data_IF_239109850679
#
_entry.id   IF_239109850679
#
_cell.length_a   1.000
_cell.length_b   1.000
_cell.length_c   1.000
_cell.angle_alpha   90.00
_cell.angle_beta   90.00
_cell.angle_gamma   90.00
#
_symmetry.space_group_name_H-M   'P 1'
#
loop_
_entity.id
_entity.type
_entity.pdbx_description
1 polymer ?
#
# COMPACT_ATOMS: atom_id res chain seq x y z
N UNK A 1 -12.02 -7.40 -1.87
CA UNK A 1 -11.63 -6.99 -0.27
C UNK A 1 -10.22 -6.67 -0.07
N UNK A 2 -9.86 -5.60 0.01
CA UNK A 2 -8.37 -5.06 -0.34
C UNK A 2 -8.02 -5.07 1.27
N UNK A 3 -7.20 -6.56 1.72
CA UNK A 3 -6.56 -6.09 3.50
C UNK A 3 -5.65 -5.03 2.96
N UNK A 4 -4.97 -4.63 2.57
CA UNK A 4 -3.59 -4.10 2.19
C UNK A 4 -4.51 -2.70 2.07
N UNK A 5 -5.22 -2.27 1.61
CA UNK A 5 -6.02 -0.87 1.56
C UNK A 5 -6.62 -0.23 3.11
N UNK A 6 -7.05 -1.24 3.67
CA UNK A 6 -7.47 -1.49 5.46
C UNK A 6 -6.21 -1.12 6.12
N UNK A 7 -5.19 -2.08 5.82
CA UNK A 7 -4.20 -1.78 7.24
C UNK A 7 -3.54 -0.17 6.67
N UNK A 8 -3.47 -0.04 5.44
CA UNK A 8 -2.89 1.30 5.33
C UNK A 8 -3.73 2.49 6.36
N UNK A 9 -5.01 2.35 5.71
CA UNK A 9 -6.09 3.54 6.35
C UNK A 9 -5.68 3.10 7.66
N UNK A 10 -5.52 2.01 8.41
CA UNK A 10 -5.28 2.03 9.85
C UNK A 10 -3.61 2.53 10.08
N UNK A 11 -3.07 2.38 10.00
CA UNK A 11 -1.70 2.64 9.77
C UNK A 11 -1.04 4.22 9.88
N UNK A 12 -1.90 4.87 8.59
CA UNK A 12 -1.28 5.94 7.73
C UNK A 12 -2.30 7.05 7.71
N UNK A 13 -3.76 6.55 7.77
CA UNK A 13 -4.59 7.32 7.95
C UNK A 13 -5.50 7.59 6.63
N UNK A 14 -5.78 8.77 6.63
CA UNK A 14 -6.52 9.05 5.18
C UNK A 14 -5.34 8.58 3.60
N UNK A 15 -5.87 7.90 2.96
CA UNK A 15 -5.34 7.02 2.02
C UNK A 15 -5.55 7.68 0.62
N UNK A 16 -4.75 8.02 -0.16
CA UNK A 16 -4.91 8.74 -1.08
C UNK A 16 -5.59 8.40 -2.35
N UNK A 17 -6.63 8.34 -3.21
CA UNK A 17 -7.18 8.01 -4.21
C UNK A 17 -6.09 7.45 -5.51
N UNK A 18 -5.12 8.12 -5.48
CA UNK A 18 -3.98 7.14 -6.65
C UNK A 18 -3.37 6.59 -6.01
N UNK A 19 -3.16 5.99 -4.72
CA UNK A 19 -2.82 4.79 -3.85
C UNK A 19 -4.02 3.79 -4.57
N UNK A 20 -5.16 4.07 -4.13
CA UNK A 20 -6.08 3.29 -3.44
C UNK A 20 -6.46 2.87 -5.47
N UNK A 21 -6.21 3.44 -6.39
CA UNK A 21 -6.44 2.62 -7.44
C UNK A 21 -5.06 2.15 -8.46
N UNK A 22 -3.46 2.11 -7.62
CA UNK A 22 -2.41 1.51 -7.95
C UNK A 22 -2.83 0.45 -7.24
N UNK A 23 -3.10 0.46 -5.89
CA UNK A 23 -3.39 -1.26 -5.56
C UNK A 23 -4.54 -2.16 -6.10
N UNK A 24 -5.16 -1.11 -6.79
CA UNK A 24 -6.51 -1.87 -7.37
C UNK A 24 -5.70 -2.58 -9.06
N UNK A 25 -4.74 -2.05 -9.31
CA UNK A 25 -4.00 -2.18 -10.76
C UNK A 25 -3.18 -3.09 -10.55
N UNK A 26 -2.62 -3.17 -9.20
CA UNK A 26 -1.10 -3.77 -9.25
C UNK A 26 -2.11 -5.30 -8.89
N UNK A 27 -0.57 -6.28 -9.57
CA UNK A 27 -1.02 -7.70 -9.56
C UNK A 27 -1.16 -7.91 -8.26
N UNK A 28 -0.90 -9.25 -7.85
CA UNK A 28 -1.07 -9.87 -6.20
C UNK A 28 0.53 -10.09 -5.95
N UNK A 29 1.04 -10.01 -6.62
CA UNK A 29 2.35 -10.44 -5.95
C UNK A 29 2.97 -9.06 -5.60
N UNK A 30 2.66 -8.20 -6.51
CA UNK A 30 2.65 -6.41 -5.66
C UNK A 30 2.15 -6.17 -4.39
N UNK A 31 1.07 -6.41 -4.65
CA UNK A 31 0.00 -6.29 -3.01
C UNK A 31 0.43 -7.00 -2.12
N UNK A 32 1.11 -8.45 -2.04
CA UNK A 32 1.73 -8.86 -1.07
C UNK A 32 2.83 -8.61 -0.69
N UNK A 33 3.58 -7.97 -2.03
CA UNK A 33 4.91 -7.47 -1.53
C UNK A 33 4.69 -5.85 -0.69
N UNK A 34 3.84 -5.17 -0.92
CA UNK A 34 3.15 -3.89 -0.08
C UNK A 34 2.70 -4.08 1.29
N UNK A 35 2.21 -5.74 1.32
CA UNK A 35 1.61 -5.60 2.51
C UNK A 35 2.68 -6.29 3.60
N UNK A 36 3.68 -6.91 3.32
CA UNK A 36 4.99 -7.24 3.87
C UNK A 36 5.51 -5.74 4.24
N UNK A 37 5.68 -5.02 3.25
CA UNK A 37 6.18 -3.35 3.90
C UNK A 37 5.64 -2.53 4.22
N UNK A 38 4.26 -2.80 4.44
CA UNK A 38 2.84 -1.80 5.27
C UNK A 38 3.43 -2.23 6.61
N UNK A 39 3.88 -3.58 7.03
CA UNK A 39 4.16 -4.05 8.85
C UNK A 39 5.38 -3.13 9.21
N UNK A 40 6.63 -3.17 8.20
CA UNK A 40 7.56 -2.55 8.47
C UNK A 40 7.87 -1.35 8.64
N UNK A 41 7.52 -0.59 7.53
CA UNK A 41 6.97 0.73 7.10
C UNK A 41 6.41 2.04 7.83
N UNK A 42 7.58 2.55 8.22
CA UNK A 42 7.11 3.61 9.29
C UNK A 42 6.12 5.20 8.08
N UNK A 43 6.83 4.93 7.62
CA UNK A 43 5.72 5.92 6.10
C UNK A 43 5.46 5.24 4.96
N UNK A 44 4.18 6.14 4.01
CA UNK A 44 3.71 5.29 2.92
C UNK A 44 4.51 5.80 2.12
N UNK A 45 5.21 6.49 1.67
CA UNK A 45 6.65 6.18 0.88
C UNK A 45 7.47 5.22 1.01
N UNK A 46 7.92 4.15 2.17
CA UNK A 46 8.41 3.39 2.04
C UNK A 46 7.79 2.14 1.46
N UNK A 47 6.51 2.14 1.31
CA UNK A 47 5.57 1.09 0.76
C UNK A 47 5.49 1.10 -0.92
N UNK A 48 5.62 2.22 -1.39
CA UNK A 48 5.54 2.53 -2.58
C UNK A 48 6.74 2.78 -3.10
N UNK A 49 8.34 2.69 -2.83
CA UNK A 49 8.85 2.86 -3.10
C UNK A 49 9.72 2.15 -4.91
N UNK A 50 8.88 1.84 -5.37
CA UNK A 50 9.48 1.82 -6.93
C UNK A 50 8.64 2.94 -7.82
N UNK A 51 9.60 3.15 -8.96
CA UNK A 51 9.47 3.93 -10.05
C UNK A 51 9.35 5.78 -10.15
N UNK A 52 10.63 6.13 -10.04
CA UNK A 52 10.95 7.44 -10.52
C UNK A 52 11.14 7.55 -11.74
#
# INVERSE_FOLDING_TARGET
MLALQRLLSKRFGDIPVEITCLISSASVEVIECWFDLAIDAQQLSDIFKDDL
#
